data_IF_998101363529
#
_entry.id   IF_998101363529
#
_cell.length_a   1.000
_cell.length_b   1.000
_cell.length_c   1.000
_cell.angle_alpha   90.00
_cell.angle_beta   90.00
_cell.angle_gamma   90.00
#
_symmetry.space_group_name_H-M   'P 1'
#
loop_
_entity.id
_entity.type
_entity.pdbx_description
1 polymer ?
#
# COMPACT_ATOMS: atom_id res chain seq x y z
N UNK A 1 0.67 -11.04 -52.72
CA UNK A 1 0.27 -10.55 -51.37
C UNK A 1 1.21 -12.04 -50.14
N UNK A 2 2.55 -11.26 -50.31
CA UNK A 2 3.56 -12.54 -49.13
C UNK A 2 2.86 -12.20 -47.57
N UNK A 3 2.42 -12.53 -46.60
CA UNK A 3 1.80 -12.47 -45.04
C UNK A 3 3.52 -13.10 -44.41
N UNK A 4 3.74 -11.47 -44.44
CA UNK A 4 5.16 -11.55 -43.44
C UNK A 4 4.42 -12.30 -42.16
N UNK A 5 4.59 -13.55 -41.85
CA UNK A 5 4.42 -13.98 -40.78
C UNK A 5 5.54 -13.16 -39.43
N UNK A 6 4.74 -12.20 -39.10
CA UNK A 6 5.15 -11.11 -37.78
C UNK A 6 6.24 -12.14 -36.78
N UNK A 7 6.73 -13.22 -37.13
CA UNK A 7 7.79 -13.84 -35.88
C UNK A 7 8.03 -13.18 -34.69
N UNK A 8 7.36 -13.04 -33.85
CA UNK A 8 7.65 -12.58 -32.45
C UNK A 8 8.79 -12.28 -31.95
N UNK A 9 9.62 -11.57 -31.77
CA UNK A 9 11.27 -11.65 -31.08
C UNK A 9 10.96 -12.28 -29.67
N UNK A 10 12.16 -12.95 -28.84
CA UNK A 10 12.14 -13.30 -27.91
C UNK A 10 13.10 -11.63 -26.75
N UNK A 11 12.43 -11.25 -26.20
CA UNK A 11 12.55 -9.98 -25.03
C UNK A 11 13.75 -10.36 -24.67
N UNK A 12 14.62 -11.52 -24.32
CA UNK A 12 15.81 -11.68 -23.83
C UNK A 12 16.91 -12.07 -24.85
N UNK A 13 16.68 -13.37 -25.48
CA UNK A 13 17.88 -13.58 -27.04
C UNK A 13 17.29 -13.12 -28.01
N UNK A 14 16.52 -12.20 -28.46
CA UNK A 14 16.24 -11.21 -29.58
C UNK A 14 16.24 -12.32 -30.20
N UNK A 15 15.53 -13.67 -30.69
CA UNK A 15 15.49 -14.79 -31.50
C UNK A 15 13.88 -14.46 -32.19
N UNK A 16 14.11 -14.66 -33.12
CA UNK A 16 12.04 -14.88 -33.87
C UNK A 16 11.60 -15.78 -33.45
N UNK A 17 11.81 -16.34 -32.42
CA UNK A 17 11.03 -17.82 -31.67
C UNK A 17 10.55 -17.70 -30.50
N UNK A 18 9.68 -16.32 -30.41
CA UNK A 18 9.08 -16.25 -28.96
C UNK A 18 7.66 -16.92 -29.20
N UNK A 19 7.59 -17.61 -28.44
CA UNK A 19 6.16 -18.41 -28.54
C UNK A 19 5.45 -18.24 -27.21
N UNK A 20 5.91 -17.98 -26.11
CA UNK A 20 5.12 -17.31 -24.70
C UNK A 20 4.98 -16.21 -24.29
N UNK A 21 3.94 -15.49 -23.95
CA UNK A 21 3.64 -14.18 -23.81
C UNK A 21 3.48 -14.17 -21.75
N UNK A 22 4.32 -13.33 -21.11
CA UNK A 22 4.05 -12.55 -20.38
C UNK A 22 3.23 -11.60 -19.97
N UNK A 23 2.34 -12.28 -18.61
CA UNK A 23 0.83 -10.80 -18.52
C UNK A 23 1.30 -9.80 -17.47
N UNK A 24 2.54 -10.49 -17.17
CA UNK A 24 2.57 -9.66 -15.85
C UNK A 24 3.92 -8.08 -16.17
N UNK A 25 5.05 -8.38 -17.40
CA UNK A 25 5.88 -7.57 -17.90
C UNK A 25 5.28 -7.19 -19.53
N UNK A 26 4.29 -7.72 -20.03
CA UNK A 26 3.76 -7.26 -21.04
C UNK A 26 4.98 -8.29 -22.59
N UNK A 27 5.78 -8.88 -22.42
CA UNK A 27 6.59 -9.48 -22.94
C UNK A 27 6.68 -10.61 -23.86
N UNK A 28 7.09 -10.94 -24.83
CA UNK A 28 7.13 -12.03 -25.52
C UNK A 28 8.58 -12.94 -25.31
N UNK A 29 8.84 -14.11 -25.35
CA UNK A 29 10.01 -15.37 -24.87
C UNK A 29 10.23 -16.53 -25.52
N UNK A 30 11.04 -16.64 -25.91
CA UNK A 30 11.39 -18.34 -26.22
C UNK A 30 11.14 -18.87 -25.23
N UNK A 31 10.71 -20.36 -25.29
CA UNK A 31 10.02 -21.29 -24.01
C UNK A 31 11.26 -21.59 -22.96
N UNK A 32 12.19 -21.22 -23.80
CA UNK A 32 13.71 -20.98 -22.55
C UNK A 32 13.58 -20.40 -21.47
N UNK A 33 13.84 -19.08 -22.24
CA UNK A 33 14.16 -17.83 -21.43
C UNK A 33 13.03 -17.74 -20.57
N UNK A 34 11.39 -18.21 -21.19
CA UNK A 34 10.32 -17.90 -20.54
C UNK A 34 10.53 -18.26 -19.02
N UNK A 35 11.25 -19.50 -18.77
CA UNK A 35 10.94 -20.80 -17.62
C UNK A 35 12.19 -19.53 -16.45
N UNK A 36 12.94 -19.49 -17.36
CA UNK A 36 14.09 -18.61 -16.89
C UNK A 36 13.79 -17.14 -15.72
N UNK A 37 12.76 -16.41 -16.87
CA UNK A 37 11.68 -15.69 -16.27
C UNK A 37 11.19 -15.80 -15.10
N UNK A 38 10.18 -16.66 -15.59
CA UNK A 38 9.17 -17.44 -14.14
C UNK A 38 9.66 -17.47 -13.36
N UNK A 39 10.96 -17.91 -13.25
CA UNK A 39 11.77 -18.51 -11.96
C UNK A 39 12.70 -17.20 -10.87
N UNK A 40 12.77 -16.14 -12.47
CA UNK A 40 12.98 -14.69 -11.54
C UNK A 40 12.47 -14.21 -10.70
N UNK A 41 10.78 -14.26 -11.58
CA UNK A 41 10.02 -13.43 -10.69
C UNK A 41 9.24 -14.35 -9.42
N UNK A 42 9.22 -15.48 -9.55
CA UNK A 42 9.00 -15.93 -7.71
C UNK A 42 10.06 -15.75 -6.98
N UNK A 43 11.63 -15.64 -7.25
CA UNK A 43 12.39 -14.79 -6.32
C UNK A 43 11.93 -13.80 -5.76
N UNK A 44 11.75 -12.59 -6.72
CA UNK A 44 11.13 -11.47 -6.88
C UNK A 44 10.52 -11.16 -5.60
N UNK A 45 9.23 -11.90 -6.14
CA UNK A 45 7.85 -11.83 -5.16
C UNK A 45 8.20 -12.21 -3.76
N UNK A 46 9.08 -13.37 -3.38
CA UNK A 46 9.49 -13.83 -2.32
C UNK A 46 10.53 -12.68 -1.43
N UNK A 47 11.69 -12.03 -2.25
CA UNK A 47 12.08 -10.98 -1.88
C UNK A 47 11.76 -9.39 -1.64
N UNK A 48 10.51 -9.86 -1.81
CA UNK A 48 9.54 -8.67 -1.74
C UNK A 48 8.61 -8.79 -0.68
N UNK A 49 8.77 -9.76 -0.57
CA UNK A 49 7.58 -9.97 1.20
C UNK A 49 8.33 -9.92 2.20
N UNK A 50 9.97 -10.91 2.07
CA UNK A 50 10.83 -10.73 3.12
C UNK A 50 11.46 -8.98 3.48
N UNK A 51 11.36 -8.23 2.69
CA UNK A 51 11.59 -6.72 2.96
C UNK A 51 10.56 -5.96 3.21
N UNK A 52 9.60 -6.06 2.89
CA UNK A 52 8.16 -5.86 3.55
C UNK A 52 8.15 -6.07 5.02
N UNK A 53 8.26 -7.31 5.34
CA UNK A 53 8.38 -7.75 6.59
C UNK A 53 9.55 -7.19 7.39
N UNK A 54 10.76 -6.99 6.83
CA UNK A 54 11.65 -6.58 7.41
C UNK A 54 11.73 -4.93 7.91
N UNK A 55 10.87 -4.24 6.92
CA UNK A 55 10.67 -3.24 7.32
C UNK A 55 9.57 -2.57 8.19
N UNK A 56 8.63 -3.54 8.68
CA UNK A 56 7.38 -3.51 9.30
C UNK A 56 8.05 -4.13 10.82
N UNK A 57 9.22 -4.93 10.86
CA UNK A 57 9.76 -5.16 11.92
C UNK A 57 10.75 -4.06 12.75
N UNK A 58 11.47 -3.30 11.57
CA UNK A 58 12.32 -2.78 11.39
C UNK A 58 11.16 -1.18 12.61
N UNK A 59 9.92 -1.13 11.54
CA UNK A 59 9.17 0.04 12.53
C UNK A 59 8.93 -0.62 13.89
N UNK A 60 8.45 -1.45 14.14
CA UNK A 60 7.79 -2.60 15.46
C UNK A 60 9.00 -2.14 16.25
N UNK A 61 10.21 -2.92 16.14
CA UNK A 61 11.21 -2.48 16.96
C UNK A 61 11.88 -1.27 17.42
N UNK A 62 11.50 -0.79 16.79
CA UNK A 62 12.29 1.06 16.70
C UNK A 62 11.68 2.13 17.42
N UNK A 63 10.15 1.47 17.85
CA UNK A 63 9.76 2.05 19.07
C UNK A 63 10.18 1.47 20.67
N UNK A 64 10.99 2.64 20.57
CA UNK A 64 11.85 2.29 21.92
C UNK A 64 11.01 2.72 23.17
N UNK A 65 10.08 2.53 23.74
CA UNK A 65 9.29 2.45 25.16
C UNK A 65 10.30 2.00 26.39
N UNK A 66 11.22 2.98 26.11
CA UNK A 66 11.78 2.66 27.24
C UNK A 66 10.66 2.38 29.13
N UNK A 67 11.22 1.69 29.84
CA UNK A 67 10.28 1.79 31.31
C UNK A 67 10.32 3.19 31.53
N UNK A 68 11.00 3.95 31.34
CA UNK A 68 10.26 5.42 32.01
C UNK A 68 9.78 6.24 30.84
N UNK A 69 9.70 5.75 29.73
CA UNK A 69 8.91 6.55 28.93
C UNK A 69 7.22 7.55 29.81
N UNK A 70 7.18 8.52 30.12
CA UNK A 70 6.11 9.29 30.61
C UNK A 70 5.13 9.41 28.99
N UNK A 71 3.81 9.07 29.56
CA UNK A 71 2.61 10.05 29.06
C UNK A 71 2.38 11.60 29.13
N UNK A 72 2.77 12.30 28.19
CA UNK A 72 3.06 14.03 27.84
C UNK A 72 1.56 13.87 28.37
N UNK A 73 1.43 14.85 28.96
CA UNK A 73 -0.12 15.69 29.06
C UNK A 73 -0.20 17.03 28.74
N UNK A 74 0.74 17.30 27.59
CA UNK A 74 0.54 18.46 27.16
C UNK A 74 -0.51 18.34 25.18
N UNK A 75 -1.35 17.84 25.93
CA UNK A 75 -2.73 18.19 25.01
C UNK A 75 -3.42 18.64 24.86
N UNK A 76 -3.95 19.88 23.04
CA UNK A 76 -5.11 20.15 23.12
C UNK A 76 -5.69 19.79 22.45
N UNK A 77 -7.28 19.75 22.92
CA UNK A 77 -8.35 19.34 22.33
C UNK A 77 -8.85 20.20 20.96
N UNK A 78 -8.86 19.51 19.73
CA UNK A 78 -8.78 19.94 18.82
C UNK A 78 -10.22 19.74 17.87
N UNK A 79 -11.12 19.14 18.63
CA UNK A 79 -12.40 18.65 18.21
C UNK A 79 -13.20 18.44 19.55
N UNK A 80 -14.19 18.67 19.45
CA UNK A 80 -15.56 18.70 20.51
C UNK A 80 -15.19 20.30 21.62
N UNK A 81 -16.26 19.99 22.65
CA UNK A 81 -16.39 21.20 23.48
C UNK A 81 -16.40 20.32 24.93
N UNK A 82 -16.42 19.20 24.84
CA UNK A 82 -16.27 18.51 26.29
C UNK A 82 -17.41 18.20 26.72
N UNK A 83 -18.55 18.40 25.58
CA UNK A 83 -19.68 17.94 25.78
C UNK A 83 -20.25 17.39 24.70
N UNK A 84 -21.59 16.50 24.80
CA UNK A 84 -22.03 15.21 23.96
C UNK A 84 -23.46 16.37 23.59
N UNK A 85 -23.22 16.48 22.03
CA UNK A 85 -24.77 17.28 21.23
C UNK A 85 -24.38 17.35 20.32
N UNK A 86 -25.24 17.96 19.57
CA UNK A 86 -25.36 18.23 18.24
C UNK A 86 -25.11 19.06 17.30
N UNK A 87 -24.13 20.06 18.52
CA UNK A 87 -23.85 21.60 17.82
C UNK A 87 -22.71 20.80 17.21
N UNK A 88 -22.27 22.13 16.01
CA UNK A 88 -21.05 22.21 15.16
C UNK A 88 -19.58 21.94 15.89
N UNK A 89 -19.39 22.31 17.21
CA UNK A 89 -18.76 21.89 18.05
C UNK A 89 -18.64 20.91 19.36
N UNK A 90 -19.82 20.09 18.81
CA UNK A 90 -20.34 19.38 19.67
C UNK A 90 -19.98 18.00 19.07
N UNK A 91 -19.59 17.07 19.94
CA UNK A 91 -19.51 15.39 18.98
C UNK A 91 -20.51 14.51 20.09
N UNK A 92 -21.04 13.56 19.31
CA UNK A 92 -21.60 12.31 19.88
C UNK A 92 -21.40 10.77 19.58
N UNK A 93 -20.10 10.41 20.68
CA UNK A 93 -19.85 8.85 20.66
C UNK A 93 -19.44 9.10 19.09
N UNK A 94 -18.00 10.13 18.51
CA UNK A 94 -17.40 9.75 17.91
C UNK A 94 -16.49 8.61 17.80
N UNK A 95 -15.78 7.64 16.56
CA UNK A 95 -15.44 6.22 16.35
C UNK A 95 -14.56 5.78 15.53
N UNK A 96 -14.25 7.14 14.99
CA UNK A 96 -12.92 7.02 13.74
C UNK A 96 -12.47 8.87 13.71
N UNK A 97 -11.35 8.55 13.24
CA UNK A 97 -11.00 9.96 12.89
C UNK A 97 -9.37 9.51 11.46
N UNK A 98 -9.93 10.89 10.45
CA UNK A 98 -8.43 10.28 9.24
C UNK A 98 -7.97 11.93 9.07
N UNK A 99 -6.76 12.09 9.15
CA UNK A 99 -6.56 13.42 8.44
C UNK A 99 -6.14 13.08 7.09
N UNK A 100 -6.41 13.85 6.18
CA UNK A 100 -6.30 14.04 5.11
C UNK A 100 -4.73 14.36 4.65
N UNK A 101 -4.56 14.57 3.37
CA UNK A 101 -2.92 15.13 3.05
C UNK A 101 -3.10 16.58 3.05
N UNK A 102 -3.91 17.40 2.87
CA UNK A 102 -4.14 19.06 3.44
C UNK A 102 -4.28 19.28 4.73
N UNK A 103 -4.36 18.39 5.74
CA UNK A 103 -4.15 18.29 7.09
C UNK A 103 -5.53 18.24 8.10
N UNK A 104 -6.73 18.45 6.95
CA UNK A 104 -8.13 18.26 7.55
C UNK A 104 -8.48 17.49 8.46
N UNK A 105 -8.97 17.36 9.52
CA UNK A 105 -9.56 16.33 10.51
C UNK A 105 -10.62 16.10 10.15
N UNK A 106 -10.89 14.62 9.37
CA UNK A 106 -12.42 14.08 9.45
C UNK A 106 -12.77 13.39 10.61
N UNK A 107 -14.34 13.21 11.11
CA UNK A 107 -14.30 12.83 12.61
C UNK A 107 -15.79 11.96 11.96
N UNK A 108 -15.57 10.82 12.13
CA UNK A 108 -17.06 9.83 12.12
C UNK A 108 -18.15 10.24 13.66
N UNK A 109 -18.85 11.16 13.67
CA UNK A 109 -19.15 11.70 14.53
C UNK A 109 -20.94 10.55 14.52
N UNK A 110 -20.64 9.13 15.66
CA UNK A 110 -21.32 8.21 15.19
C UNK A 110 -22.59 8.03 15.48
N UNK A 111 -22.90 8.40 16.60
CA UNK A 111 -24.50 9.01 17.43
C UNK A 111 -25.16 9.43 16.82
N UNK A 112 -24.88 10.69 15.80
CA UNK A 112 -25.04 11.81 15.62
C UNK A 112 -24.94 11.81 13.61
N UNK A 113 -24.87 10.40 13.58
CA UNK A 113 -24.77 10.00 11.65
C UNK A 113 -24.38 10.92 10.83
N UNK A 114 -22.99 11.62 11.60
CA UNK A 114 -22.49 12.50 10.40
C UNK A 114 -21.10 12.36 10.45
N UNK A 115 -20.43 13.06 9.47
CA UNK A 115 -18.72 13.51 9.52
C UNK A 115 -18.71 14.48 9.47
N UNK A 116 -17.54 14.92 10.74
CA UNK A 116 -17.85 16.21 10.59
C UNK A 116 -16.40 16.77 10.10
N UNK A 117 -15.30 18.18 9.72
CA UNK A 117 -14.00 18.13 9.45
C UNK A 117 -13.82 19.24 10.12
#
# INVERSE_FOLDING_TARGET
>A
MTTVNESKQCSICNKPIAKSFCIGCKKYFCRKDFKEHEQQLSIKFDNEIVRSHDELLDRIYKVNLHVNTKWIQNSITVAGNNERGYGLNQLGKPWGLCIADDQTIYIADSSNHRIME
#
